data_IF_447080586391
#
_entry.id   IF_447080586391
#
_cell.length_a   1.000
_cell.length_b   1.000
_cell.length_c   1.000
_cell.angle_alpha   90.00
_cell.angle_beta   90.00
_cell.angle_gamma   90.00
#
_symmetry.space_group_name_H-M   'P 1'
#
loop_
_entity.id
_entity.type
_entity.pdbx_description
1 polymer ?
#
# COMPACT_ATOMS: atom_id res chain seq x y z
N UNK A 1 8.53 -12.75 -10.56
CA UNK A 1 8.93 -13.15 -11.67
C UNK A 1 10.33 -13.78 -10.59
N UNK A 2 10.79 -14.80 -10.95
CA UNK A 2 11.58 -15.71 -10.46
C UNK A 2 12.39 -16.68 -11.56
N UNK A 3 14.13 -16.75 -11.57
CA UNK A 3 14.36 -17.38 -12.61
C UNK A 3 14.33 -18.85 -12.67
N UNK A 4 14.74 -19.46 -14.26
CA UNK A 4 14.03 -21.03 -14.39
C UNK A 4 14.54 -21.83 -13.18
N UNK A 5 13.77 -22.67 -12.50
CA UNK A 5 13.87 -23.65 -11.44
C UNK A 5 13.56 -22.89 -10.07
N UNK A 6 13.54 -21.62 -10.30
CA UNK A 6 13.37 -20.89 -8.84
C UNK A 6 12.03 -20.20 -8.81
N UNK A 7 11.66 -20.13 -7.19
CA UNK A 7 10.20 -19.64 -7.21
C UNK A 7 10.39 -18.58 -6.31
N UNK A 8 9.81 -17.43 -5.72
CA UNK A 8 9.69 -16.91 -5.16
C UNK A 8 7.99 -16.34 -4.46
N UNK A 9 8.84 -16.63 -2.65
CA UNK A 9 7.71 -16.49 -1.51
C UNK A 9 7.99 -14.99 -1.23
N UNK A 10 6.38 -14.28 -1.21
CA UNK A 10 6.30 -12.71 -0.66
C UNK A 10 5.44 -13.18 0.58
N UNK A 11 6.04 -12.94 1.96
CA UNK A 11 4.79 -13.43 2.99
C UNK A 11 5.05 -12.26 3.79
N UNK A 12 3.56 -11.59 4.71
CA UNK A 12 3.88 -10.50 5.07
C UNK A 12 2.38 -10.09 6.17
N UNK A 13 2.94 -9.80 7.58
CA UNK A 13 1.59 -9.98 8.37
C UNK A 13 0.52 -8.75 8.01
N UNK A 14 -0.58 -8.84 8.54
CA UNK A 14 -1.92 -8.03 8.46
C UNK A 14 -1.50 -6.62 9.06
N UNK A 15 -0.34 -6.04 8.09
CA UNK A 15 -0.04 -4.51 8.65
C UNK A 15 0.03 -3.82 9.80
N UNK A 16 -0.28 -5.08 10.66
CA UNK A 16 0.05 -4.19 12.47
C UNK A 16 1.73 -3.89 13.07
N UNK A 17 2.35 -3.94 11.99
CA UNK A 17 3.90 -4.01 13.11
C UNK A 17 4.05 -2.22 13.85
N UNK A 18 4.27 -2.22 15.13
CA UNK A 18 4.20 -1.12 15.43
C UNK A 18 5.50 -0.30 15.29
N UNK A 19 5.08 0.91 14.84
CA UNK A 19 5.98 1.87 14.28
C UNK A 19 7.12 2.68 15.15
N UNK A 20 6.64 2.51 16.42
CA UNK A 20 7.48 3.12 17.72
C UNK A 20 8.74 2.26 17.73
N UNK A 21 8.99 1.00 17.99
CA UNK A 21 9.69 0.00 17.72
C UNK A 21 10.84 0.28 17.02
N UNK A 22 11.10 1.19 15.53
CA UNK A 22 11.61 1.00 14.46
C UNK A 22 12.31 2.63 14.69
N UNK A 23 11.23 3.41 15.18
CA UNK A 23 11.03 5.03 15.67
C UNK A 23 12.71 5.72 15.73
N UNK A 24 13.53 6.57 15.08
CA UNK A 24 14.69 7.05 15.51
C UNK A 24 15.96 5.94 15.05
N UNK A 25 16.16 4.51 14.90
CA UNK A 25 16.90 4.01 14.83
C UNK A 25 17.68 4.44 13.33
N UNK A 26 18.96 4.08 13.17
CA UNK A 26 19.62 4.28 12.35
C UNK A 26 19.37 2.99 11.02
N UNK A 27 18.98 2.89 10.08
CA UNK A 27 18.52 1.85 9.20
C UNK A 27 19.85 1.25 8.60
N UNK A 28 21.00 1.91 9.38
CA UNK A 28 22.43 1.09 8.41
C UNK A 28 23.31 0.67 9.58
N UNK A 29 22.26 1.06 10.94
CA UNK A 29 23.39 0.06 11.85
C UNK A 29 22.59 -1.80 12.14
N UNK A 30 23.77 -2.13 12.78
CA UNK A 30 23.85 -3.56 13.20
C UNK A 30 22.79 -4.28 14.01
N UNK A 31 21.86 -3.64 15.26
CA UNK A 31 20.25 -2.87 15.53
C UNK A 31 19.29 -3.08 14.81
N UNK A 32 19.36 -2.50 14.02
CA UNK A 32 18.28 -2.31 12.78
C UNK A 32 18.37 -3.96 11.95
N UNK A 33 19.50 -4.17 11.38
CA UNK A 33 19.27 -5.42 10.95
C UNK A 33 19.10 -6.79 11.56
N UNK A 34 19.52 -6.77 13.05
CA UNK A 34 19.34 -7.63 14.04
C UNK A 34 17.56 -7.54 14.12
N UNK A 35 17.10 -6.63 14.30
CA UNK A 35 15.58 -6.23 14.77
C UNK A 35 14.39 -6.86 13.20
N UNK A 36 15.15 -6.63 12.29
CA UNK A 36 14.89 -7.01 10.75
C UNK A 36 14.33 -8.58 11.06
N UNK A 37 15.63 -9.45 11.25
CA UNK A 37 15.57 -10.53 11.57
C UNK A 37 14.82 -11.16 12.14
N UNK A 38 14.53 -10.37 13.37
CA UNK A 38 14.04 -11.09 14.70
C UNK A 38 12.52 -10.72 14.40
N UNK A 39 12.10 -9.69 13.90
CA UNK A 39 10.44 -9.38 13.71
C UNK A 39 9.93 -10.35 12.76
N UNK A 40 10.92 -11.13 11.73
CA UNK A 40 10.33 -11.59 10.52
C UNK A 40 10.60 -13.51 11.19
N UNK A 41 10.65 -13.49 12.07
CA UNK A 41 11.11 -14.88 12.72
C UNK A 41 9.45 -15.28 12.66
N UNK A 42 8.82 -14.94 13.05
CA UNK A 42 6.80 -15.79 12.64
C UNK A 42 6.76 -16.20 11.57
N UNK A 43 7.08 -15.30 10.66
CA UNK A 43 6.58 -15.57 8.93
C UNK A 43 7.32 -16.71 8.10
N UNK A 44 8.71 -17.05 8.88
CA UNK A 44 9.57 -18.30 8.66
C UNK A 44 9.00 -19.17 9.38
N UNK A 45 8.97 -19.26 10.53
CA UNK A 45 7.85 -20.41 10.98
C UNK A 45 6.41 -20.59 10.57
N UNK A 46 5.41 -19.56 10.24
CA UNK A 46 4.60 -20.17 9.10
C UNK A 46 5.31 -20.77 8.04
N UNK A 47 6.38 -20.45 7.39
CA UNK A 47 6.44 -21.01 6.27
C UNK A 47 7.21 -22.67 6.23
N UNK A 48 7.63 -22.33 7.32
CA UNK A 48 8.59 -23.97 7.50
C UNK A 48 7.28 -24.68 8.03
N UNK A 49 6.17 -24.75 8.34
CA UNK A 49 5.51 -25.66 8.63
C UNK A 49 4.93 -26.20 6.77
N UNK A 50 5.14 -25.19 6.12
CA UNK A 50 4.45 -25.72 4.36
C UNK A 50 5.96 -26.41 4.02
N UNK A 51 6.75 -25.17 3.87
CA UNK A 51 7.92 -25.85 3.70
C UNK A 51 9.17 -25.80 4.34
N UNK A 52 9.52 -27.45 5.05
CA UNK A 52 9.90 -27.11 6.41
C UNK A 52 11.05 -26.51 5.69
N UNK A 53 12.53 -26.71 4.81
CA UNK A 53 13.96 -26.61 4.45
C UNK A 53 13.43 -25.06 4.06
N UNK A 54 12.61 -24.38 3.71
CA UNK A 54 12.77 -22.94 3.31
C UNK A 54 14.29 -22.09 3.87
N UNK A 55 14.53 -22.58 4.70
CA UNK A 55 15.39 -21.12 4.74
C UNK A 55 16.90 -21.97 4.14
N UNK A 56 17.50 -22.96 4.08
CA UNK A 56 18.57 -23.48 3.30
C UNK A 56 18.32 -23.14 1.78
N UNK A 57 16.97 -23.26 1.55
CA UNK A 57 16.82 -22.88 -0.31
C UNK A 57 16.65 -21.15 -0.12
N UNK A 58 16.67 -20.29 0.61
CA UNK A 58 16.41 -19.13 0.46
C UNK A 58 18.18 -18.47 0.15
N UNK A 59 17.90 -18.29 -1.34
CA UNK A 59 19.21 -17.50 -2.11
C UNK A 59 19.56 -16.23 -1.57
N UNK A 60 18.47 -15.58 -2.00
CA UNK A 60 17.68 -13.94 -1.52
C UNK A 60 17.09 -13.85 -0.46
N UNK A 61 17.28 -12.79 0.75
CA UNK A 61 16.10 -12.50 1.88
C UNK A 61 16.45 -11.38 1.98
N UNK A 62 14.95 -10.26 0.92
CA UNK A 62 14.59 -8.92 1.51
C UNK A 62 13.50 -8.69 2.49
N UNK A 63 14.02 -8.39 3.86
CA UNK A 63 12.85 -8.09 4.74
C UNK A 63 12.59 -6.90 4.79
N UNK A 64 11.31 -6.34 4.52
CA UNK A 64 10.95 -4.88 4.96
C UNK A 64 10.67 -4.48 6.42
N UNK A 65 10.52 -3.36 7.13
CA UNK A 65 10.32 -2.85 7.93
C UNK A 65 9.43 -1.29 7.55
N UNK A 66 8.66 -0.95 9.19
CA UNK A 66 8.14 0.63 8.54
C UNK A 66 9.26 1.24 7.85
N UNK A 67 9.92 1.35 8.58
CA UNK A 67 11.17 2.45 7.81
C UNK A 67 11.10 2.13 6.40
N UNK A 68 11.35 0.61 6.32
CA UNK A 68 11.87 0.21 4.81
C UNK A 68 10.60 1.08 3.48
N UNK A 69 9.08 0.64 4.50
CA UNK A 69 7.97 1.36 3.48
C UNK A 69 7.68 2.86 3.51
N UNK A 70 8.15 3.92 4.92
CA UNK A 70 8.82 4.93 4.75
C UNK A 70 9.42 5.63 3.70
N UNK A 71 10.42 4.79 3.62
CA UNK A 71 11.65 5.39 2.49
C UNK A 71 11.17 5.21 1.26
N UNK A 72 10.87 3.79 0.82
CA UNK A 72 10.69 3.52 -0.71
C UNK A 72 8.95 3.94 -1.26
N UNK A 73 8.07 3.98 -0.37
CA UNK A 73 6.86 4.41 -0.54
C UNK A 73 6.60 6.16 -0.09
N UNK A 74 7.57 6.38 0.78
CA UNK A 74 6.92 7.86 1.02
C UNK A 74 5.82 8.31 1.38
N UNK A 75 5.72 7.00 2.63
CA UNK A 75 4.22 6.60 3.58
C UNK A 75 4.72 7.32 4.69
N UNK A 76 3.69 8.29 5.12
CA UNK A 76 3.23 8.50 6.46
C UNK A 76 3.85 7.00 7.47
N UNK A 77 4.63 6.95 8.38
CA UNK A 77 5.29 6.25 9.17
C UNK A 77 5.09 4.97 8.70
N UNK A 78 5.30 4.31 7.60
CA UNK A 78 5.35 3.19 6.17
C UNK A 78 4.06 2.61 6.51
N UNK A 79 3.18 3.60 6.73
CA UNK A 79 1.51 2.64 6.33
C UNK A 79 1.43 1.98 4.78
N UNK A 80 0.83 0.91 5.23
CA UNK A 80 -0.08 0.38 4.22
C UNK A 80 -1.15 0.83 3.81
N UNK A 81 -2.07 1.96 4.32
CA UNK A 81 -2.73 3.02 4.08
C UNK A 81 -3.60 3.38 5.55
N UNK A 82 -4.68 4.24 5.44
CA UNK A 82 -5.13 4.67 6.42
C UNK A 82 -5.90 3.69 7.18
N UNK A 83 -5.71 3.46 8.34
CA UNK A 83 -7.08 2.72 9.20
C UNK A 83 -7.95 3.66 9.58
N UNK A 84 -8.84 3.98 8.72
CA UNK A 84 -9.73 4.67 9.02
C UNK A 84 -11.49 3.69 9.68
N UNK A 85 -11.19 4.53 11.08
CA UNK A 85 -12.25 3.89 11.84
C UNK A 85 -13.73 3.52 11.33
N UNK A 86 -14.55 2.17 11.46
CA UNK A 86 -15.52 1.87 10.99
C UNK A 86 -17.03 2.78 12.18
N UNK A 87 -16.25 2.60 13.11
CA UNK A 87 -16.74 2.95 14.41
C UNK A 87 -17.32 5.07 15.09
N UNK A 88 -16.82 5.40 13.86
CA UNK A 88 -16.65 7.05 14.08
C UNK A 88 -17.46 7.56 13.16
N UNK A 89 -18.50 7.95 13.08
CA UNK A 89 -19.61 8.56 12.02
C UNK A 89 -19.39 9.75 11.49
N UNK A 90 -18.69 10.31 12.60
CA UNK A 90 -18.08 12.01 12.16
C UNK A 90 -16.86 11.88 11.05
N UNK A 91 -16.34 10.75 10.64
CA UNK A 91 -14.73 10.92 10.52
C UNK A 91 -14.69 10.85 8.83
N UNK A 92 -16.31 11.15 8.03
CA UNK A 92 -16.48 11.26 6.99
C UNK A 92 -15.79 10.30 5.42
N UNK A 93 -15.84 8.90 6.01
CA UNK A 93 -15.26 7.93 5.27
C UNK A 93 -13.83 8.40 4.28
N UNK A 94 -13.32 8.34 2.95
CA UNK A 94 -11.97 8.47 2.16
C UNK A 94 -12.04 9.95 2.31
N UNK A 95 -11.20 10.91 1.73
CA UNK A 95 -11.58 12.47 1.51
C UNK A 95 -11.27 11.79 0.00
N UNK A 96 -12.49 13.10 -0.49
CA UNK A 96 -12.83 13.11 -1.91
C UNK A 96 -11.00 13.43 -2.72
N UNK A 97 -11.45 13.55 -3.85
CA UNK A 97 -10.41 14.25 -5.30
C UNK A 97 -9.86 16.01 -4.86
N UNK A 98 -11.18 16.92 -3.97
CA UNK A 98 -10.72 17.70 -3.48
C UNK A 98 -9.63 18.19 -2.77
N UNK A 99 -9.26 19.39 -2.76
CA UNK A 99 -8.55 20.30 -1.64
C UNK A 99 -8.78 20.85 -1.36
N UNK A 100 -8.87 22.14 0.39
CA UNK A 100 -8.92 23.40 0.30
C UNK A 100 -8.30 24.15 -0.61
N UNK A 101 -7.03 23.97 -1.29
CA UNK A 101 -6.13 25.04 -1.91
C UNK A 101 -6.41 25.03 -3.72
N UNK A 102 -7.15 25.70 -4.41
CA UNK A 102 -7.97 25.95 -5.38
C UNK A 102 -6.81 25.55 -6.36
N UNK A 103 -7.29 24.56 -7.18
CA UNK A 103 -6.46 24.19 -8.35
C UNK A 103 -5.58 22.85 -7.97
N UNK A 104 -5.55 22.42 -6.50
CA UNK A 104 -4.64 21.00 -6.00
C UNK A 104 -5.87 20.07 -6.06
N UNK A 105 -5.71 19.07 -6.49
CA UNK A 105 -6.47 17.91 -6.58
C UNK A 105 -5.40 16.59 -6.31
N UNK A 106 -6.19 15.90 -5.32
CA UNK A 106 -5.35 14.40 -5.17
C UNK A 106 -5.88 13.14 -5.28
N UNK A 107 -5.27 12.14 -5.76
CA UNK A 107 -5.71 10.84 -5.78
C UNK A 107 -4.78 9.77 -5.21
N UNK A 108 -5.13 8.05 -5.25
CA UNK A 108 -4.28 7.24 -5.02
C UNK A 108 -5.07 6.92 -3.09
N UNK A 109 -4.32 5.80 -2.93
CA UNK A 109 -4.78 5.14 -2.35
C UNK A 109 -5.20 5.41 -0.67
N UNK A 110 -4.69 6.87 -0.73
CA UNK A 110 -4.85 7.38 0.70
C UNK A 110 -6.63 8.54 0.41
N UNK A 111 -7.04 8.32 -0.73
CA UNK A 111 -8.51 8.81 -1.11
C UNK A 111 -9.64 8.24 -1.55
N UNK A 112 -10.36 8.29 -1.46
CA UNK A 112 -12.11 7.06 -2.32
C UNK A 112 -11.86 7.00 -3.30
N UNK A 113 -11.49 5.77 -3.45
CA UNK A 113 -12.20 4.74 -2.77
C UNK A 113 -11.45 3.62 -1.67
N UNK A 114 -10.13 4.22 -1.60
CA UNK A 114 -9.21 3.65 -0.14
C UNK A 114 -8.18 2.47 -0.86
N UNK A 115 -7.78 1.69 -0.35
CA UNK A 115 -6.55 0.93 -0.57
C UNK A 115 -6.57 -0.07 -1.47
N UNK A 116 -5.55 -0.21 -2.29
CA UNK A 116 -5.36 -1.37 -3.18
C UNK A 116 -5.08 -1.13 -4.69
N UNK A 117 -4.31 -1.31 -5.26
CA UNK A 117 -4.24 -1.63 -7.22
C UNK A 117 -5.76 -0.64 -8.13
N UNK A 118 -6.62 -1.44 -7.16
CA UNK A 118 -8.12 -1.54 -7.96
C UNK A 118 -8.61 0.17 -7.59
N UNK A 119 -8.55 0.36 -6.53
CA UNK A 119 -9.06 1.67 -5.71
C UNK A 119 -7.87 2.70 -5.96
N UNK A 120 -7.05 3.19 -5.81
CA UNK A 120 -6.21 3.91 -6.53
C UNK A 120 -6.14 4.47 -7.99
N UNK A 121 -6.54 3.40 -8.70
CA UNK A 121 -6.77 3.65 -10.18
C UNK A 121 -8.20 4.10 -10.43
N UNK A 122 -9.25 3.93 -9.44
CA UNK A 122 -10.37 4.05 -9.23
C UNK A 122 -10.07 5.71 -8.62
N UNK A 123 -9.86 5.78 -7.56
CA UNK A 123 -9.05 7.46 -7.35
C UNK A 123 -8.85 8.30 -8.86
N UNK A 124 -7.96 7.95 -9.21
CA UNK A 124 -7.27 8.08 -10.29
C UNK A 124 -8.05 8.85 -11.37
N UNK A 125 -8.98 7.62 -11.64
CA UNK A 125 -10.46 8.07 -12.33
C UNK A 125 -11.56 9.11 -11.92
N UNK A 126 -11.32 9.16 -10.89
CA UNK A 126 -12.33 10.42 -9.95
C UNK A 126 -11.59 11.63 -9.98
N UNK A 127 -10.55 11.39 -9.99
CA UNK A 127 -9.66 13.06 -10.12
C UNK A 127 -9.87 13.39 -11.22
N UNK A 128 -9.47 12.45 -12.02
CA UNK A 128 -9.47 13.01 -13.84
C UNK A 128 -10.92 13.42 -13.80
N UNK A 129 -12.26 13.22 -13.61
CA UNK A 129 -13.28 13.05 -13.96
C UNK A 129 -13.72 14.54 -13.64
N UNK A 130 -13.63 14.95 -12.07
CA UNK A 130 -13.43 16.00 -11.62
C UNK A 130 -12.60 17.31 -12.24
N UNK A 131 -12.16 17.08 -12.93
CA UNK A 131 -11.32 17.96 -13.69
C UNK A 131 -12.12 18.38 -14.91
N UNK A 132 -13.09 17.58 -15.53
CA UNK A 132 -13.73 17.73 -16.61
C UNK A 132 -15.08 18.10 -16.43
N UNK A 133 -15.61 19.13 -17.48
CA UNK A 133 -16.87 19.84 -17.08
C UNK A 133 -18.00 18.78 -17.34
N UNK A 134 -18.88 18.28 -17.34
CA UNK A 134 -20.17 17.93 -17.20
C UNK A 134 -20.76 17.66 -18.41
N UNK A 135 -20.42 18.85 -19.74
CA UNK A 135 -20.30 18.28 -20.92
C UNK A 135 -19.80 17.22 -21.74
N UNK A 136 -18.16 17.39 -21.19
CA UNK A 136 -17.27 16.62 -21.92
C UNK A 136 -17.93 14.89 -21.74
N UNK A 137 -18.59 14.66 -20.17
CA UNK A 137 -18.98 13.43 -19.82
C UNK A 137 -19.82 13.05 -20.72
N UNK A 138 -20.96 14.38 -20.97
CA UNK A 138 -21.97 13.33 -21.87
C UNK A 138 -21.75 13.47 -22.79
N UNK A 139 -20.83 13.89 -23.46
CA UNK A 139 -20.44 13.98 -25.27
C UNK A 139 -19.75 12.69 -24.92
N UNK A 140 -18.96 12.15 -24.04
CA UNK A 140 -18.15 10.64 -23.93
C UNK A 140 -19.18 9.42 -24.23
N UNK A 141 -20.40 10.08 -23.62
CA UNK A 141 -21.41 9.14 -23.01
C UNK A 141 -22.03 8.87 -24.45
N UNK A 142 -22.29 9.32 -25.25
CA UNK A 142 -22.94 9.43 -26.65
C UNK A 142 -22.93 8.80 -27.58
N UNK A 143 -20.97 8.70 -27.43
CA UNK A 143 -20.35 7.90 -28.10
C UNK A 143 -20.17 6.23 -27.34
N UNK A 144 -20.04 6.19 -26.28
CA UNK A 144 -19.85 4.73 -26.03
C UNK A 144 -21.23 3.99 -25.87
N UNK A 145 -22.34 4.28 -25.57
CA UNK A 145 -23.59 4.22 -25.72
C UNK A 145 -24.56 4.83 -26.87
N UNK A 146 -24.17 4.35 -27.91
CA UNK A 146 -25.31 4.72 -28.98
C UNK A 146 -26.54 4.71 -28.91
N UNK A 147 -27.32 6.00 -29.10
CA UNK A 147 -29.05 5.93 -29.22
C UNK A 147 -29.20 4.57 -29.63
N UNK A 148 -30.14 4.05 -29.19
CA UNK A 148 -30.96 2.54 -30.07
C UNK A 148 -32.18 3.52 -30.78
#
# INVERSE_FOLDING_TARGET
MAPPGKHVVHAYFAANEPYEAWAGMDRRSPEYKRLKQERAEPLYKALERVIPDIRQRAELTLIASPLTHERFLRRHRGTYGPGISASTPSHGGWPGPTTPVPGLYVCGDSTMPGIGVPAAAASGMMCANTLAPVWSHLSMMDKLVPAR
#
